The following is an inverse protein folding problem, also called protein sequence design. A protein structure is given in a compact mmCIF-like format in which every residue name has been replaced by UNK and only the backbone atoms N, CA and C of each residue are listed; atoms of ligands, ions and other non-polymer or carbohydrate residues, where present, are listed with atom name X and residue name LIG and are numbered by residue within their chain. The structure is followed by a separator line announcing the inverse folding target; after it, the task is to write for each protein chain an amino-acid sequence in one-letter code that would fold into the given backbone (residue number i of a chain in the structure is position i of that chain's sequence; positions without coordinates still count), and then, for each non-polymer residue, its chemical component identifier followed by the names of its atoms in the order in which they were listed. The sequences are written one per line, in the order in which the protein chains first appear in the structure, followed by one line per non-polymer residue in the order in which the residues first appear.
data_IF_504277245837
#
_entry.id   IF_504277245837
#
_cell.length_a   1.000
_cell.length_b   1.000
_cell.length_c   1.000
_cell.angle_alpha   90.00
_cell.angle_beta   90.00
_cell.angle_gamma   90.00
#
_symmetry.space_group_name_H-M   'P 1'
#
loop_
_entity.id
_entity.type
_entity.pdbx_description
1 polymer ?
#
# COMPACT_ATOMS: atom_id res chain seq x y z
N UNK A 1 5.54 69.96 7.06
CA UNK A 1 5.84 68.81 6.25
C UNK A 1 6.59 67.91 6.94
N UNK A 2 6.11 67.53 8.41
CA UNK A 2 5.23 67.51 8.85
C UNK A 2 4.96 65.93 8.82
N UNK A 3 5.37 65.81 10.47
CA UNK A 3 5.28 64.67 11.48
C UNK A 3 3.88 63.49 11.12
N UNK A 4 3.62 63.35 10.14
CA UNK A 4 2.10 62.71 9.64
C UNK A 4 2.52 61.57 8.59
N UNK A 5 3.73 61.26 7.73
CA UNK A 5 4.31 60.27 7.27
C UNK A 5 4.82 58.95 7.79
N UNK A 6 5.26 59.19 9.19
CA UNK A 6 5.68 57.79 10.25
C UNK A 6 4.39 57.21 11.10
N UNK A 7 3.47 57.38 10.86
CA UNK A 7 2.03 57.33 11.34
C UNK A 7 1.34 56.31 10.32
N UNK A 8 1.42 56.52 9.25
CA UNK A 8 0.92 55.38 8.22
C UNK A 8 1.31 53.98 7.62
N UNK A 9 3.04 53.98 8.22
CA UNK A 9 3.98 52.91 7.80
C UNK A 9 3.79 52.06 8.60
N UNK A 10 3.64 52.35 10.34
CA UNK A 10 3.26 51.59 11.74
C UNK A 10 2.14 50.99 11.48
N UNK A 11 1.23 51.83 10.94
CA UNK A 11 -0.28 51.10 10.72
C UNK A 11 -0.57 49.76 9.69
N UNK A 12 0.12 50.27 8.59
CA UNK A 12 0.16 48.97 7.71
C UNK A 12 1.03 47.41 8.09
N UNK A 13 1.74 47.96 8.81
CA UNK A 13 2.65 46.61 9.57
C UNK A 13 1.85 46.27 10.98
N UNK A 14 1.17 46.76 11.47
CA UNK A 14 0.63 46.53 12.46
C UNK A 14 -0.45 45.97 12.22
N UNK A 15 -1.41 46.25 11.04
CA UNK A 15 -2.74 45.96 10.10
C UNK A 15 -2.54 44.73 9.85
N UNK A 16 -1.35 44.24 9.30
CA UNK A 16 -1.06 43.03 8.55
C UNK A 16 -0.60 42.22 9.76
N UNK A 17 -0.02 42.28 10.56
CA UNK A 17 0.31 41.41 11.41
C UNK A 17 -0.73 41.08 12.68
N UNK A 18 -1.97 42.46 12.90
CA UNK A 18 -2.93 41.92 13.56
C UNK A 18 -3.97 41.04 12.40
N UNK A 19 -4.10 41.16 10.82
CA UNK A 19 -5.19 40.55 10.09
C UNK A 19 -4.31 39.08 9.81
N UNK A 20 -2.99 38.69 10.50
CA UNK A 20 -2.40 37.68 9.95
C UNK A 20 -2.24 36.93 10.82
N UNK A 21 -2.35 37.72 12.31
CA UNK A 21 -2.82 36.92 13.60
C UNK A 21 -3.92 36.67 13.92
N UNK A 22 -5.06 37.49 13.34
CA UNK A 22 -6.86 37.29 13.76
C UNK A 22 -6.95 35.90 12.61
N UNK A 23 -6.29 36.03 11.56
CA UNK A 23 -6.05 34.86 10.31
C UNK A 23 -5.34 33.22 10.54
N UNK A 24 -4.47 33.67 11.73
CA UNK A 24 -3.86 32.48 12.29
C UNK A 24 -4.70 31.77 13.64
N UNK A 25 -5.71 32.99 14.20
CA UNK A 25 -6.36 32.22 15.10
C UNK A 25 -7.76 31.53 15.01
N UNK A 26 -7.83 32.37 13.97
CA UNK A 26 -9.27 31.84 12.83
C UNK A 26 -8.80 30.39 12.22
N UNK A 27 -7.71 30.13 11.56
CA UNK A 27 -7.44 28.52 10.89
C UNK A 27 -6.73 27.79 12.22
N UNK A 28 -6.35 28.23 13.40
CA UNK A 28 -6.50 27.69 14.89
C UNK A 28 -7.47 26.99 15.34
N UNK A 29 -8.55 27.77 15.45
CA UNK A 29 -9.83 27.68 15.88
C UNK A 29 -10.58 26.16 15.22
N UNK A 30 -10.44 26.51 13.30
CA UNK A 30 -10.97 25.50 12.41
C UNK A 30 -10.37 24.35 12.42
N UNK A 31 -9.13 24.53 12.89
CA UNK A 31 -8.45 23.25 13.27
C UNK A 31 -8.84 22.38 14.64
N UNK A 32 -9.02 23.17 15.52
CA UNK A 32 -9.30 22.77 16.73
C UNK A 32 -10.75 22.32 16.66
N UNK A 33 -11.60 22.76 15.65
CA UNK A 33 -13.12 22.32 15.50
C UNK A 33 -12.82 21.30 14.31
N UNK A 34 -12.11 20.67 13.65
CA UNK A 34 -11.43 19.26 13.01
C UNK A 34 -11.58 18.36 13.73
N UNK A 35 -10.30 18.74 14.70
CA UNK A 35 -10.21 17.32 16.07
C UNK A 35 -11.03 17.14 16.80
N UNK A 36 -12.10 18.07 17.12
CA UNK A 36 -13.55 17.38 17.83
C UNK A 36 -14.26 16.11 17.56
N UNK A 37 -14.21 15.56 19.05
CA UNK A 37 -14.87 14.20 18.91
C UNK A 37 -16.05 13.79 18.32
N UNK A 38 -17.13 14.72 17.84
CA UNK A 38 -18.40 15.11 17.57
C UNK A 38 -18.47 15.46 16.12
N UNK A 39 -17.42 15.66 15.75
CA UNK A 39 -17.10 16.39 14.25
C UNK A 39 -17.05 14.71 13.27
N UNK A 40 -18.81 14.45 12.56
CA UNK A 40 -18.32 13.22 11.68
C UNK A 40 -17.70 13.44 10.19
N UNK A 41 -17.25 14.32 9.78
CA UNK A 41 -16.47 14.46 8.96
C UNK A 41 -15.07 14.19 9.22
N UNK A 42 -14.31 14.02 10.05
CA UNK A 42 -13.10 13.70 10.69
C UNK A 42 -13.22 12.14 10.70
N UNK A 43 -12.23 11.40 9.30
CA UNK A 43 -12.49 9.67 9.41
C UNK A 43 -12.01 8.89 10.90
N UNK A 44 -11.52 9.65 11.38
CA UNK A 44 -11.09 8.89 12.48
C UNK A 44 -12.61 8.70 13.79
N UNK A 45 -13.26 9.86 13.75
CA UNK A 45 -14.62 9.36 14.59
C UNK A 45 -15.58 8.76 13.66
N UNK A 46 -15.67 8.02 12.35
CA UNK A 46 -16.36 7.28 12.22
C UNK A 46 -16.99 5.92 12.97
N UNK A 47 -17.77 5.52 12.39
CA UNK A 47 -18.38 4.16 12.83
C UNK A 47 -17.42 2.80 12.85
N UNK A 48 -17.00 2.04 13.33
CA UNK A 48 -16.58 0.78 12.78
C UNK A 48 -16.82 -0.15 12.10
N UNK A 49 -17.78 -0.10 11.43
CA UNK A 49 -18.65 -0.43 10.16
C UNK A 49 -18.37 0.30 9.10
N UNK A 50 -17.86 2.16 9.26
CA UNK A 50 -17.69 2.56 8.25
C UNK A 50 -15.75 2.25 8.12
N UNK A 51 -15.21 2.57 9.12
CA UNK A 51 -13.91 2.24 8.57
C UNK A 51 -13.66 0.96 8.01
N UNK A 52 -14.22 -0.30 8.17
CA UNK A 52 -14.25 -1.45 7.56
C UNK A 52 -14.52 -1.62 6.23
N UNK A 53 -15.97 -0.89 5.74
CA UNK A 53 -16.15 -0.30 4.39
C UNK A 53 -15.11 0.04 3.83
N UNK A 54 -13.57 0.49 4.52
CA UNK A 54 -12.44 1.68 3.47
C UNK A 54 -11.27 0.70 3.87
N UNK A 55 -11.16 0.26 5.05
CA UNK A 55 -10.03 -1.08 4.80
C UNK A 55 -10.23 -2.25 3.66
N UNK A 56 -11.60 -2.84 4.11
CA UNK A 56 -11.83 -4.15 3.46
C UNK A 56 -11.02 -4.12 2.07
N UNK A 57 -11.80 -3.11 0.81
CA UNK A 57 -11.50 -2.78 -0.19
C UNK A 57 -10.37 -2.46 -0.81
N UNK A 58 -9.82 -1.72 0.20
CA UNK A 58 -8.19 -1.55 0.03
C UNK A 58 -7.27 -2.52 0.45
N UNK A 59 -7.46 -3.65 1.26
CA UNK A 59 -6.61 -4.95 1.22
C UNK A 59 -7.23 -5.85 0.05
N UNK A 60 -8.82 -5.56 -0.77
CA UNK A 60 -8.92 -6.39 -1.54
C UNK A 60 -7.85 -5.91 -2.78
N UNK A 61 -7.61 -4.94 -2.84
CA UNK A 61 -7.02 -4.15 -4.17
C UNK A 61 -5.20 -4.76 -4.05
N UNK A 62 -4.68 -4.44 -2.50
CA UNK A 62 -3.57 -4.98 -2.30
C UNK A 62 -3.73 -6.62 -2.74
N UNK A 63 -3.97 -7.66 -2.47
CA UNK A 63 -4.15 -9.04 -2.57
C UNK A 63 -4.62 -8.89 -3.75
N UNK A 64 -5.43 -8.18 -4.94
CA UNK A 64 -5.40 -8.38 -6.36
C UNK A 64 -4.26 -8.34 -6.86
N UNK A 65 -3.55 -7.23 -6.70
CA UNK A 65 -2.10 -6.91 -7.16
C UNK A 65 -1.04 -7.22 -7.02
N UNK A 66 -0.91 -8.23 -6.11
CA UNK A 66 -0.06 -9.39 -5.44
C UNK A 66 -0.40 -10.51 -6.12
N UNK A 67 -1.48 -10.90 -6.16
CA UNK A 67 -2.09 -12.26 -6.78
C UNK A 67 -1.52 -11.75 -8.27
N UNK A 68 -1.76 -11.13 -8.75
CA UNK A 68 -1.76 -11.07 -9.95
C UNK A 68 -0.21 -10.75 -10.51
N UNK A 69 0.85 -10.76 -9.51
CA UNK A 69 1.98 -11.02 -9.69
C UNK A 69 2.42 -12.49 -10.08
N UNK A 70 2.04 -13.15 -9.25
CA UNK A 70 2.04 -15.15 -9.00
C UNK A 70 0.98 -16.09 -10.23
N UNK A 71 -0.48 -14.98 -10.82
CA UNK A 71 -1.07 -15.92 -11.41
C UNK A 71 -0.41 -16.33 -12.28
N UNK A 72 0.49 -16.08 -12.97
CA UNK A 72 0.81 -16.00 -14.62
C UNK A 72 2.43 -17.47 -14.21
N UNK A 73 2.53 -17.85 -13.01
CA UNK A 73 3.62 -18.70 -12.60
C UNK A 73 3.00 -20.25 -13.14
N UNK A 74 2.04 -20.93 -12.52
CA UNK A 74 1.82 -22.07 -13.64
C UNK A 74 1.83 -21.89 -15.11
N UNK A 75 1.75 -20.99 -15.43
CA UNK A 75 1.77 -20.94 -17.25
C UNK A 75 2.80 -20.63 -17.80
N UNK A 76 4.27 -20.58 -16.85
CA UNK A 76 5.49 -20.49 -17.18
C UNK A 76 5.82 -21.38 -18.60
N UNK A 77 5.39 -22.56 -18.34
CA UNK A 77 6.38 -23.43 -18.90
C UNK A 77 5.35 -23.03 -20.42
N UNK A 78 3.69 -23.13 -20.41
CA UNK A 78 3.14 -22.76 -21.71
C UNK A 78 3.44 -21.44 -22.25
N UNK A 79 4.30 -20.23 -21.57
CA UNK A 79 4.58 -19.05 -21.98
C UNK A 79 6.10 -19.70 -22.48
N UNK A 80 6.85 -20.15 -22.16
CA UNK A 80 7.86 -20.48 -22.63
C UNK A 80 8.14 -21.58 -24.24
N UNK A 81 7.17 -22.62 -24.56
CA UNK A 81 6.18 -23.02 -25.48
C UNK A 81 5.83 -22.30 -26.86
N UNK A 82 4.96 -21.30 -26.19
CA UNK A 82 4.48 -20.09 -27.42
C UNK A 82 5.57 -19.49 -27.86
N UNK A 83 6.58 -18.85 -26.84
CA UNK A 83 7.24 -17.85 -27.73
C UNK A 83 8.76 -18.36 -28.10
N UNK A 84 8.59 -19.68 -27.69
CA UNK A 84 10.44 -20.63 -27.67
C UNK A 84 11.68 -19.68 -27.55
N UNK A 85 10.81 -19.78 -25.63
CA UNK A 85 12.40 -18.86 -24.96
C UNK A 85 12.54 -19.66 -24.14
N UNK A 86 13.68 -19.53 -23.72
CA UNK A 86 13.74 -20.58 -22.26
C UNK A 86 13.51 -20.40 -21.37
N UNK A 87 13.16 -20.93 -20.26
CA UNK A 87 12.36 -21.14 -18.96
C UNK A 87 12.97 -19.86 -18.02
N UNK A 88 14.05 -19.28 -18.07
CA UNK A 88 14.54 -18.37 -17.43
C UNK A 88 14.01 -17.28 -18.37
N UNK A 89 13.86 -17.03 -19.29
CA UNK A 89 13.27 -15.87 -19.99
C UNK A 89 11.90 -16.10 -19.77
N UNK A 90 11.46 -17.15 -19.86
CA UNK A 90 9.56 -17.21 -19.24
C UNK A 90 9.27 -16.83 -17.87
N UNK A 91 10.40 -16.80 -16.97
CA UNK A 91 10.03 -16.07 -15.79
C UNK A 91 10.59 -14.71 -15.43
N UNK A 92 10.90 -13.61 -16.58
CA UNK A 92 10.96 -12.19 -16.80
C UNK A 92 9.60 -12.33 -16.15
N UNK A 93 8.47 -12.16 -16.67
CA UNK A 93 7.35 -11.80 -16.51
C UNK A 93 6.57 -11.28 -15.35
N UNK A 94 7.14 -12.60 -14.35
CA UNK A 94 6.52 -12.52 -12.48
C UNK A 94 8.01 -11.47 -12.70
N UNK A 95 9.59 -11.13 -12.47
CA UNK A 95 10.64 -10.80 -12.25
C UNK A 95 10.42 -9.13 -12.41
N UNK A 96 9.84 -9.02 -13.46
CA UNK A 96 9.84 -7.71 -13.71
C UNK A 96 8.60 -6.97 -13.18
N UNK A 97 7.54 -7.93 -12.86
CA UNK A 97 5.58 -7.07 -11.72
C UNK A 97 6.78 -7.17 -10.68
N UNK A 98 7.34 -7.65 -10.04
CA UNK A 98 7.79 -7.23 -8.43
C UNK A 98 8.69 -6.28 -8.65
N UNK A 99 9.58 -6.28 -9.15
CA UNK A 99 10.23 -4.55 -10.12
C UNK A 99 9.17 -3.53 -10.26
N UNK A 100 8.49 -3.90 -10.78
CA UNK A 100 6.98 -3.00 -11.06
C UNK A 100 6.49 -2.51 -9.95
N UNK A 101 6.02 -3.52 -9.03
CA UNK A 101 5.50 -3.25 -7.17
C UNK A 101 6.67 -2.45 -6.54
N UNK A 102 7.52 -2.46 -6.66
CA UNK A 102 8.59 -1.57 -6.27
C UNK A 102 8.78 -0.35 -6.50
N UNK A 103 8.23 0.30 -7.57
CA UNK A 103 8.45 2.04 -8.70
C UNK A 103 6.96 2.27 -7.87
N UNK A 104 5.97 1.37 -8.35
CA UNK A 104 4.78 2.10 -8.13
C UNK A 104 4.31 3.11 -6.53
N UNK A 105 4.73 2.43 -5.57
CA UNK A 105 4.83 2.55 -4.04
C UNK A 105 5.12 3.92 -3.73
N UNK A 106 6.44 4.24 -4.76
CA UNK A 106 7.54 5.25 -4.56
C UNK A 106 6.69 6.71 -5.35
N UNK A 107 6.39 6.59 -6.50
CA UNK A 107 5.78 7.70 -6.84
C UNK A 107 4.25 7.82 -6.85
N UNK A 108 3.75 7.20 -5.97
CA UNK A 108 2.17 7.50 -5.72
C UNK A 108 2.31 7.88 -4.11
N UNK A 109 3.32 7.37 -3.16
CA UNK A 109 2.87 8.08 -2.00
C UNK A 109 3.04 9.98 -2.16
N UNK A 110 3.62 10.96 -2.64
CA UNK A 110 3.47 12.26 -2.77
C UNK A 110 2.13 12.90 -3.22
N UNK A 111 1.67 12.08 -4.16
CA UNK A 111 0.65 12.00 -4.53
C UNK A 111 -0.88 12.13 -3.71
N UNK A 112 -1.08 10.88 -3.37
CA UNK A 112 -1.36 10.36 -2.45
C UNK A 112 -1.91 11.49 -0.77
N UNK A 113 -0.71 12.48 -0.57
CA UNK A 113 -0.72 13.54 0.52
C UNK A 113 -1.05 14.77 -0.27
N UNK A 114 -1.32 14.88 -1.46
CA UNK A 114 -1.66 16.22 -1.89
C UNK A 114 -2.85 15.89 -2.66
N UNK A 115 -3.26 15.10 -2.85
CA UNK A 115 -4.40 14.84 -3.84
C UNK A 115 -5.07 13.99 -3.22
N UNK A 116 -4.37 13.25 -2.30
CA UNK A 116 -5.78 12.08 -1.78
C UNK A 116 -5.22 10.72 -1.83
N UNK A 117 -6.01 10.11 -0.97
CA UNK A 117 -6.05 8.51 -0.97
C UNK A 117 -7.03 7.90 -2.18
N UNK A 118 -8.27 8.14 -1.82
CA UNK A 118 -9.32 7.76 -2.83
C UNK A 118 -9.26 7.72 -4.63
N UNK A 119 -8.32 8.86 -4.30
CA UNK A 119 -8.23 9.03 -6.66
C UNK A 119 -7.02 8.45 -6.87
N UNK A 120 -5.95 8.24 -5.88
CA UNK A 120 -4.99 7.81 -6.22
C UNK A 120 -5.75 5.90 -6.63
N UNK A 121 -6.70 5.05 -5.90
CA UNK A 121 -6.84 3.85 -5.74
C UNK A 121 -7.78 3.76 -7.28
N UNK A 122 -8.74 4.63 -7.34
CA UNK A 122 -9.44 4.82 -8.73
C UNK A 122 -8.97 5.09 -9.94
N UNK A 123 -7.88 5.55 -10.19
CA UNK A 123 -6.91 6.30 -11.23
C UNK A 123 -6.36 4.79 -11.34
N UNK A 124 -5.46 4.41 -10.63
CA UNK A 124 -4.52 3.36 -10.49
C UNK A 124 -4.65 1.99 -10.93
N UNK A 125 -6.02 1.73 -10.14
CA UNK A 125 -6.20 0.78 -9.93
C UNK A 125 -7.24 0.26 -11.76
N UNK A 126 -7.81 1.15 -12.40
CA UNK A 126 -7.95 1.78 -13.61
C UNK A 126 -7.08 0.88 -14.97
N UNK A 127 -5.20 2.01 -14.63
CA UNK A 127 -4.76 1.91 -15.69
C UNK A 127 -4.30 0.82 -15.18
N UNK A 128 -3.59 0.13 -14.03
CA UNK A 128 -3.81 -1.39 -13.51
C UNK A 128 -4.43 -2.56 -14.80
N UNK A 129 -5.78 -2.58 -14.68
CA UNK A 129 -6.68 -3.42 -15.44
C UNK A 129 -6.54 -3.37 -16.98
N UNK A 130 -6.25 -2.01 -17.28
CA UNK A 130 -6.03 -2.02 -18.78
C UNK A 130 -4.73 -2.44 -19.21
N UNK A 131 -3.88 -2.25 -18.28
CA UNK A 131 -1.94 -2.78 -18.68
C UNK A 131 -2.07 -4.19 -18.64
N UNK A 132 -3.13 -5.00 -17.77
CA UNK A 132 -3.45 -6.53 -17.89
C UNK A 132 -3.85 -6.73 -18.60
N UNK A 133 -4.93 -6.10 -19.41
CA UNK A 133 -5.76 -6.50 -20.66
C UNK A 133 -4.93 -6.45 -22.05
N UNK A 134 -3.94 -5.49 -21.96
CA UNK A 134 -2.62 -5.66 -22.85
C UNK A 134 -1.32 -6.89 -22.68
N UNK A 135 -1.46 -6.87 -21.73
CA UNK A 135 -0.65 -8.30 -21.73
C UNK A 135 -1.20 -9.31 -22.23
N UNK A 136 -2.55 -9.47 -22.31
CA UNK A 136 -3.94 -10.34 -22.39
C UNK A 136 -3.64 -10.40 -23.69
N UNK A 137 -3.53 -9.33 -24.07
CA UNK A 137 -3.66 -9.10 -25.95
C UNK A 137 -2.49 -9.41 -26.52
N UNK A 138 -1.55 -9.61 -26.14
CA UNK A 138 -0.38 -9.47 -26.55
C UNK A 138 0.26 -10.67 -27.36
N UNK A 139 0.64 -11.01 -28.19
CA UNK A 139 1.39 -11.52 -29.48
C UNK A 139 2.99 -11.56 -29.69
N UNK A 140 3.44 -10.75 -28.61
CA UNK A 140 4.86 -11.09 -28.42
C UNK A 140 5.02 -11.12 -26.79
N UNK A 141 6.38 -11.70 -26.76
CA UNK A 141 6.96 -11.19 -25.22
C UNK A 141 7.19 -10.10 -24.71
N UNK A 142 8.10 -9.65 -25.37
CA UNK A 142 8.34 -7.79 -25.35
C UNK A 142 6.89 -6.78 -24.73
N UNK A 143 5.67 -7.29 -25.73
CA UNK A 143 4.86 -6.54 -25.07
C UNK A 143 4.00 -7.07 -24.04
N UNK A 144 4.01 -8.58 -23.58
CA UNK A 144 3.53 -8.99 -22.16
C UNK A 144 4.37 -8.30 -21.03
N UNK A 145 5.95 -8.54 -21.25
CA UNK A 145 6.92 -7.82 -19.86
C UNK A 145 6.48 -6.45 -20.13
N UNK A 146 6.32 -5.55 -21.53
CA UNK A 146 6.18 -4.14 -20.68
C UNK A 146 5.12 -3.87 -20.30
N UNK A 147 3.65 -4.76 -20.90
CA UNK A 147 2.44 -4.42 -20.30
C UNK A 147 2.20 -4.73 -18.93
N UNK A 148 2.78 -6.30 -18.81
CA UNK A 148 2.58 -6.61 -16.98
C UNK A 148 3.58 -5.24 -16.02
N UNK A 149 4.79 -4.87 -16.45
CA UNK A 149 5.47 -3.91 -15.74
C UNK A 149 5.14 -2.89 -15.42
N UNK A 150 4.11 -2.32 -16.52
CA UNK A 150 3.33 -1.01 -16.35
C UNK A 150 2.42 -1.14 -15.88
N UNK A 151 1.61 -2.51 -15.88
CA UNK A 151 0.52 -2.82 -14.96
C UNK A 151 0.88 -2.84 -12.97
N UNK A 152 2.16 -3.54 -13.12
CA UNK A 152 2.59 -3.49 -11.70
C UNK A 152 2.71 -1.85 -11.47
N UNK A 153 3.63 -1.33 -12.00
CA UNK A 153 3.92 0.31 -11.56
C UNK A 153 2.23 1.01 -11.41
N UNK A 154 1.29 0.77 -12.22
CA UNK A 154 -0.07 1.65 -11.79
C UNK A 154 -0.82 0.39 -10.67
N UNK A 155 -0.31 -0.77 -10.38
CA UNK A 155 -1.26 -1.04 -9.31
C UNK A 155 -0.28 -1.09 -7.74
N UNK A 156 1.03 -1.44 -7.49
CA UNK A 156 1.95 -1.62 -6.84
C UNK A 156 1.42 -0.08 -5.62
N UNK A 157 0.60 1.60 -6.16
CA UNK A 157 0.73 2.58 -5.01
C UNK A 157 -0.60 1.97 -4.23
N UNK A 158 -1.27 0.74 -4.25
CA UNK A 158 -2.51 0.79 -3.09
C UNK A 158 -1.44 0.12 -2.15
N UNK A 159 -0.37 0.06 -1.99
CA UNK A 159 0.50 -1.33 -1.34
C UNK A 159 0.87 -0.35 -0.31
N UNK A 160 1.34 1.28 -0.53
CA UNK A 160 1.90 2.33 0.15
C UNK A 160 0.64 2.94 1.08
N UNK A 161 -0.06 3.50 -0.07
CA UNK A 161 -1.49 4.26 0.36
C UNK A 161 -1.73 3.27 1.06
N UNK A 162 -2.54 2.12 1.33
CA UNK A 162 -3.03 1.27 2.22
C UNK A 162 -2.90 1.85 3.33
N UNK A 163 -1.43 1.59 3.54
CA UNK A 163 -0.98 1.63 5.24
C UNK A 163 -1.07 3.15 5.60
N UNK A 164 -0.80 4.15 4.30
CA UNK A 164 -1.66 5.42 5.31
C UNK A 164 -3.10 5.72 5.22
N UNK A 165 -3.83 4.82 4.73
CA UNK A 165 -5.01 4.97 4.67
C UNK A 165 -5.47 4.32 6.34
N UNK A 166 -4.59 3.45 6.83
CA UNK A 166 -5.05 2.75 8.12
C UNK A 166 -4.53 4.10 8.91
N UNK A 167 -3.58 4.90 8.93
CA UNK A 167 -2.88 5.98 9.90
C UNK A 167 -3.87 6.74 9.83
N UNK A 168 -5.09 6.99 8.60
CA UNK A 168 -5.61 8.22 8.66
C UNK A 168 -7.03 8.13 9.31
N UNK A 169 -7.56 6.70 9.48
CA UNK A 169 -8.60 6.05 9.92
C UNK A 169 -8.06 5.73 11.06
N UNK A 170 -7.37 5.90 11.54
CA UNK A 170 -7.39 4.55 13.29
C UNK A 170 -6.23 5.53 14.20
N UNK A 171 -6.56 5.66 15.40
CA UNK A 171 -5.63 6.05 16.55
C UNK A 171 -4.67 5.31 16.31
N UNK A 172 -3.23 5.72 16.76
CA UNK A 172 -2.08 4.65 17.11
C UNK A 172 -2.15 3.39 17.24
N UNK A 173 -2.98 3.78 18.41
CA UNK A 173 -3.35 2.35 19.19
C UNK A 173 -4.29 1.53 19.06
N UNK A 174 -5.32 1.67 18.13
CA UNK A 174 -6.53 1.05 17.28
C UNK A 174 -6.21 0.52 16.38
N UNK A 175 -4.91 0.90 15.56
CA UNK A 175 -4.36 0.46 14.44
C UNK A 175 -3.74 -0.73 13.79
N UNK A 176 -3.52 -1.82 14.92
CA UNK A 176 -3.42 -3.07 14.55
C UNK A 176 -4.03 -4.05 14.07
N UNK A 177 -5.78 -4.54 14.35
CA UNK A 177 -6.67 -5.10 13.53
C UNK A 177 -6.55 -4.51 12.30
N UNK A 178 -7.28 -3.19 11.64
CA UNK A 178 -7.31 -3.06 10.69
C UNK A 178 -5.77 -3.25 9.48
N UNK A 179 -4.77 -2.74 10.09
CA UNK A 179 -3.05 -2.56 10.08
C UNK A 179 -3.16 -3.87 9.17
N UNK A 180 -3.13 -5.26 10.18
CA UNK A 180 -3.03 -6.24 9.87
C UNK A 180 -3.95 -6.79 9.08
N UNK A 181 -5.17 -6.05 8.53
CA UNK A 181 -5.60 -7.08 7.43
C UNK A 181 -5.27 -6.36 6.35
N UNK A 182 -4.42 -5.14 5.88
CA UNK A 182 -3.89 -4.47 4.94
C UNK A 182 -2.58 -5.24 4.48
N UNK A 183 -1.50 -5.90 6.01
CA UNK A 183 -0.38 -6.24 5.87
C UNK A 183 -0.52 -7.60 5.26
N UNK A 184 -1.63 -7.97 5.79
CA UNK A 184 -1.69 -9.67 5.61
C UNK A 184 -2.50 -9.77 3.96
N UNK A 185 -3.07 -8.77 3.22
CA UNK A 185 -3.34 -9.08 2.14
C UNK A 185 -2.13 -9.27 0.57
N UNK A 186 -1.02 -7.93 1.02
CA UNK A 186 0.12 -8.87 0.00
C UNK A 186 0.82 -10.07 0.41
N UNK A 187 0.95 -10.20 1.66
CA UNK A 187 1.64 -11.71 1.73
C UNK A 187 0.35 -12.66 0.97
N UNK A 188 -0.91 -13.12 0.99
CA UNK A 188 -1.66 -14.14 0.94
C UNK A 188 -1.97 -13.99 -0.54
N UNK A 189 -1.51 -12.36 -1.42
CA UNK A 189 -2.14 -12.28 -2.37
C UNK A 189 -1.07 -13.26 -3.53
N UNK A 190 0.11 -13.46 -3.49
CA UNK A 190 1.41 -14.39 -4.01
C UNK A 190 0.74 -16.06 -3.74
N UNK A 191 0.10 -16.23 -2.29
CA UNK A 191 -0.06 -17.37 -1.91
C UNK A 191 -1.41 -17.71 -3.13
N UNK A 192 -2.24 -17.07 -3.10
CA UNK A 192 -3.77 -17.16 -4.05
C UNK A 192 -3.32 -17.14 -5.43
N UNK A 193 -2.68 -16.57 -6.07
CA UNK A 193 -2.08 -16.04 -7.59
C UNK A 193 -1.81 -17.64 -8.15
N UNK A 194 -1.10 -18.59 -7.82
CA UNK A 194 -1.09 -19.83 -8.69
C UNK A 194 -1.87 -20.86 -8.33
N UNK A 195 -2.60 -20.39 -7.30
CA UNK A 195 -3.56 -21.48 -6.71
C UNK A 195 -5.06 -21.30 -8.50
N UNK A 196 -5.08 -19.64 -8.37
CA UNK A 196 -6.10 -19.39 -9.40
C UNK A 196 -5.87 -20.06 -10.88
N UNK A 197 -4.44 -19.62 -11.07
CA UNK A 197 -3.56 -19.81 -12.09
C UNK A 197 -3.50 -21.05 -12.60
N UNK A 198 -3.29 -21.96 -11.81
CA UNK A 198 -2.79 -23.20 -11.83
C UNK A 198 -4.09 -24.34 -12.51
N UNK A 199 -5.68 -23.71 -11.90
CA UNK A 199 -6.57 -23.69 -12.27
C UNK A 199 -7.06 -23.26 -13.52
N UNK A 200 -6.85 -22.48 -14.36
CA UNK A 200 -6.89 -21.36 -14.75
C UNK A 200 -5.94 -21.95 -16.25
N UNK A 201 -4.66 -21.83 -15.94
CA UNK A 201 -3.62 -22.52 -16.76
C UNK A 201 -3.98 -24.10 -17.93
N UNK A 202 -3.81 -25.09 -16.09
CA UNK A 202 -4.12 -26.28 -17.04
C UNK A 202 -5.11 -26.86 -18.17
N UNK A 203 -6.44 -25.86 -18.13
CA UNK A 203 -7.34 -26.19 -19.28
C UNK A 203 -7.35 -24.80 -20.32
N UNK A 204 -6.77 -23.96 -20.09
CA UNK A 204 -6.50 -22.89 -21.58
C UNK A 204 -5.38 -22.60 -21.84
N UNK A 205 -5.09 -21.57 -22.52
CA UNK A 205 -3.89 -20.49 -23.07
C UNK A 205 -3.50 -19.97 -21.36
N UNK A 206 -2.34 -19.61 -21.40
CA UNK A 206 -1.26 -19.00 -20.32
C UNK A 206 -2.26 -17.68 -20.45
N UNK A 207 -3.19 -16.75 -21.59
CA UNK A 207 -3.82 -15.46 -21.16
C UNK A 207 -4.61 -15.58 -20.33
N UNK A 208 -5.62 -16.80 -20.23
CA UNK A 208 -6.41 -16.72 -19.04
C UNK A 208 -6.02 -16.69 -17.70
N UNK A 209 -4.44 -16.70 -17.34
CA UNK A 209 -3.63 -15.95 -15.77
C UNK A 209 -4.43 -14.33 -15.95
N UNK A 210 -3.90 -13.84 -17.10
CA UNK A 210 -4.30 -12.16 -17.43
C UNK A 210 -5.99 -12.11 -17.17
N UNK A 211 -6.50 -12.69 -17.86
CA UNK A 211 -7.97 -12.57 -17.37
C UNK A 211 -8.65 -12.74 -16.15
N UNK A 212 -8.27 -14.03 -15.25
CA UNK A 212 -8.40 -14.00 -14.34
C UNK A 212 -7.79 -13.18 -13.25
N UNK A 213 -6.55 -12.11 -13.69
CA UNK A 213 -6.41 -11.40 -13.12
C UNK A 213 -7.43 -10.42 -13.08
N UNK A 214 -8.01 -9.82 -14.46
CA UNK A 214 -8.45 -8.65 -14.47
C UNK A 214 -9.78 -8.76 -13.47
N UNK A 215 -10.68 -10.11 -13.53
CA UNK A 215 -11.74 -10.30 -13.07
C UNK A 215 -11.37 -10.34 -11.34
N UNK A 216 -10.37 -10.81 -10.84
CA UNK A 216 -10.44 -10.51 -9.51
C UNK A 216 -9.93 -8.68 -9.05
N UNK A 217 -9.36 -7.76 -9.93
CA UNK A 217 -9.08 -6.70 -10.19
C UNK A 217 -10.46 -5.72 -9.78
N UNK A 218 -11.49 -6.51 -11.01
CA UNK A 218 -12.66 -5.66 -11.02
C UNK A 218 -13.37 -5.67 -9.94
N UNK A 219 -13.42 -7.11 -9.77
CA UNK A 219 -14.02 -7.38 -8.41
C UNK A 219 -13.00 -6.67 -6.80
N UNK A 220 -12.37 -6.10 -6.71
CA UNK A 220 -11.85 -5.29 -5.69
C UNK A 220 -12.28 -4.16 -6.28
N UNK A 221 -11.99 -3.34 -7.40
CA UNK A 221 -12.30 -1.80 -7.63
C UNK A 221 -13.92 -1.55 -7.76
N UNK A 222 -14.60 -2.29 -7.91
CA UNK A 222 -16.02 -1.81 -7.64
C UNK A 222 -16.86 -1.65 -6.47
N UNK A 223 -15.85 -2.34 -5.27
CA UNK A 223 -15.73 -2.32 -3.53
C UNK A 223 -15.36 -0.90 -3.34
N UNK A 224 -13.96 -0.56 -4.54
CA UNK A 224 -13.41 0.51 -4.54
C UNK A 224 -13.86 2.10 -4.73
N UNK A 225 -15.15 2.10 -5.36
CA UNK A 225 -15.84 3.17 -6.20
C UNK A 225 -16.24 3.87 -4.97
N UNK A 226 -17.23 3.15 -3.91
CA UNK A 226 -18.05 3.94 -2.93
C UNK A 226 -17.33 4.45 -1.85
N UNK A 227 -15.90 4.18 -1.67
CA UNK A 227 -14.82 4.60 -0.94
C UNK A 227 -14.71 6.42 -0.66
N UNK A 228 -15.15 7.03 0.21
CA UNK A 228 -14.65 8.33 0.42
C UNK A 228 -13.03 8.86 0.64
N UNK A 229 -13.03 10.21 0.73
CA UNK A 229 -11.62 10.39 0.83
C UNK A 229 -11.31 10.31 2.46
N UNK A 230 -10.00 10.03 2.86
CA UNK A 230 -9.39 10.02 4.39
C UNK A 230 -8.25 10.52 4.30
N UNK A 231 -7.60 11.56 3.42
CA UNK A 231 -6.91 12.21 3.56
C UNK A 231 -6.86 13.72 4.56
N UNK A 232 -6.66 13.94 5.78
CA UNK A 232 -6.78 14.72 6.57
C UNK A 232 -6.79 16.35 6.51
N UNK A 233 -5.37 16.10 5.45
CA UNK A 233 -5.05 17.52 5.01
C UNK A 233 -6.24 18.44 3.64
N UNK A 234 -6.26 17.59 3.17
CA UNK A 234 -7.43 17.29 1.74
C UNK A 234 -8.93 17.74 2.33
N UNK A 235 -9.31 16.85 2.95
CA UNK A 235 -10.45 17.25 3.66
C UNK A 235 -10.95 18.26 4.18
N UNK A 236 -9.76 19.14 5.17
CA UNK A 236 -10.06 20.04 5.69
C UNK A 236 -9.46 21.81 4.85
N UNK A 237 -8.61 21.02 3.85
CA UNK A 237 -8.86 22.12 2.19
C UNK A 237 -10.12 22.33 1.72
N UNK A 238 -10.90 21.18 1.71
CA UNK A 238 -12.31 20.99 0.88
C UNK A 238 -12.98 21.71 1.95
N UNK A 239 -13.02 21.64 3.29
CA UNK A 239 -13.77 22.21 4.13
C UNK A 239 -13.70 23.90 4.09
N UNK A 240 -12.04 24.06 4.45
CA UNK A 240 -11.86 25.54 4.24
C UNK A 240 -12.66 26.52 3.23
N UNK A 241 -12.26 26.10 1.90
CA UNK A 241 -12.92 26.62 0.69
C UNK A 241 -14.61 26.75 0.41
N UNK A 242 -15.59 25.46 1.26
CA UNK A 242 -16.58 25.72 1.12
C UNK A 242 -17.03 26.45 2.08
N UNK A 243 -16.24 27.11 3.21
CA UNK A 243 -16.31 28.19 4.36
C UNK A 243 -15.87 29.60 3.60
N UNK A 244 -14.86 29.78 3.01
CA UNK A 244 -14.67 30.83 2.66
C UNK A 244 -13.23 30.93 2.53
N UNK A 245 -12.72 30.30 3.41
CA UNK A 245 -11.34 30.56 4.57
C UNK A 245 -10.09 30.21 3.21
N UNK A 246 -8.98 30.55 3.76
CA UNK A 246 -7.71 30.53 3.02
C UNK A 246 -7.33 28.77 3.18
N UNK A 247 -6.99 28.09 2.89
CA UNK A 247 -6.79 26.59 2.73
C UNK A 247 -5.25 26.52 3.76
N UNK A 248 -5.52 26.05 4.80
CA UNK A 248 -4.11 25.74 6.15
C UNK A 248 -2.81 25.57 5.71
N UNK A 249 -2.94 25.44 4.13
CA UNK A 249 -1.25 25.16 3.84
C UNK A 249 -1.57 25.56 1.87
N UNK A 250 -0.74 26.16 1.56
CA UNK A 250 -0.75 27.41 0.53
C UNK A 250 -0.72 25.79 -0.84
N UNK A 251 -0.99 25.84 -1.90
CA UNK A 251 -0.61 25.17 -2.88
C UNK A 251 0.44 24.83 -3.14
N UNK A 252 1.37 24.01 -3.72
CA UNK A 252 2.92 23.81 -4.16
C UNK A 252 2.14 24.42 -5.19
N UNK A 253 3.30 25.11 -5.77
CA UNK A 253 3.35 25.48 -7.50
C UNK A 253 4.03 24.13 -8.19
N UNK A 254 3.17 23.42 -9.50
CA UNK A 254 3.91 22.77 -9.85
C UNK A 254 5.17 22.20 -9.94
N UNK A 255 5.73 23.24 -10.20
CA UNK A 255 7.42 22.79 -9.75
C UNK A 255 7.93 22.38 -8.63
N UNK A 256 7.76 23.38 -7.78
CA UNK A 256 7.94 22.91 -6.25
C UNK A 256 7.19 21.32 -5.75
N UNK A 257 5.80 21.20 -6.41
CA UNK A 257 5.57 19.70 -6.19
C UNK A 257 6.07 19.00 -6.86
N UNK A 258 6.96 19.12 -8.17
CA UNK A 258 7.69 17.99 -8.69
C UNK A 258 8.88 18.13 -8.09
N UNK A 259 9.47 18.90 -7.33
CA UNK A 259 10.63 18.83 -6.60
C UNK A 259 10.59 18.54 -5.34
N UNK A 260 9.63 18.76 -4.70
CA UNK A 260 8.86 18.20 -3.71
C UNK A 260 8.95 15.96 -3.55
N UNK A 261 8.11 15.99 -4.42
CA UNK A 261 8.35 14.74 -5.18
C UNK A 261 8.94 13.92 -5.23
N UNK A 262 9.70 14.55 -5.91
CA UNK A 262 11.54 14.02 -6.38
C UNK A 262 12.19 13.66 -4.86
N UNK A 263 12.08 14.78 -3.93
CA UNK A 263 12.96 15.14 -2.90
C UNK A 263 12.67 14.03 -1.67
N UNK A 264 11.28 14.08 -1.33
CA UNK A 264 10.15 13.44 -0.11
C UNK A 264 10.56 11.77 -0.95
N UNK A 265 10.13 11.33 -2.28
CA UNK A 265 10.05 10.05 -2.61
C UNK A 265 11.06 9.19 -3.07
N UNK A 266 12.33 9.62 -2.79
CA UNK A 266 13.50 9.11 -3.63
C UNK A 266 14.74 9.72 -2.38
N UNK A 267 15.14 10.51 -2.28
CA UNK A 267 16.15 11.08 -1.42
C UNK A 267 15.95 10.43 -0.23
N UNK A 268 14.52 11.04 0.50
CA UNK A 268 14.14 10.58 1.87
C UNK A 268 14.12 9.32 2.32
N UNK A 269 13.42 8.25 1.81
CA UNK A 269 13.66 7.05 2.15
C UNK A 269 15.26 6.22 1.85
N UNK A 270 15.76 6.46 0.59
CA UNK A 270 16.97 6.21 0.74
C UNK A 270 18.47 6.52 1.57
N UNK A 271 17.93 7.47 2.04
CA UNK A 271 18.75 8.27 3.02
C UNK A 271 18.72 7.72 4.46
N UNK A 272 17.16 7.52 4.91
CA UNK A 272 16.99 6.49 5.96
C UNK A 272 17.57 5.15 5.77
N UNK A 273 17.25 4.43 4.51
CA UNK A 273 17.71 2.98 4.81
C UNK A 273 19.83 3.16 4.49
N UNK A 274 19.94 4.31 4.63
CA UNK A 274 21.53 4.41 4.43
C UNK A 274 22.03 4.71 5.80
N UNK A 275 21.18 5.98 6.36
CA UNK A 275 21.64 6.21 7.37
C UNK A 275 21.22 5.75 8.80
N UNK A 276 20.30 5.08 8.79
CA UNK A 276 19.16 4.58 9.97
C UNK A 276 19.49 2.99 10.22
N UNK A 277 20.74 2.52 10.83
CA UNK A 277 21.08 1.05 10.95
C UNK A 277 19.63 -0.08 10.83
N UNK A 278 18.58 0.65 11.65
CA UNK A 278 17.45 -0.55 12.18
C UNK A 278 16.83 -0.35 10.67
N UNK A 279 16.42 0.87 10.18
CA UNK A 279 16.04 0.64 8.96
C UNK A 279 16.34 -0.13 7.97
N UNK A 280 17.79 -0.14 7.29
CA UNK A 280 18.48 -0.65 6.64
C UNK A 280 18.29 -2.41 7.59
N UNK A 281 18.56 -2.96 8.33
CA UNK A 281 18.49 -4.20 9.09
C UNK A 281 17.00 -5.02 8.92
N UNK A 282 16.12 -3.97 8.86
CA UNK A 282 14.52 -4.46 9.01
C UNK A 282 13.95 -4.40 7.55
N UNK A 283 14.52 -4.01 6.54
CA UNK A 283 14.31 -3.82 5.23
C UNK A 283 15.14 -4.96 4.66
N UNK A 284 16.41 -5.45 4.79
CA UNK A 284 17.01 -6.96 4.59
C UNK A 284 16.35 -7.86 4.93
N UNK A 285 15.75 -8.08 6.55
CA UNK A 285 15.31 -8.82 6.74
C UNK A 285 14.02 -9.00 6.13
N UNK A 286 13.06 -7.93 5.74
CA UNK A 286 12.06 -8.35 4.78
C UNK A 286 11.95 -8.39 3.35
N UNK A 287 12.89 -7.88 2.63
CA UNK A 287 13.74 -8.76 1.37
C UNK A 287 14.33 -10.13 1.78
N UNK A 288 14.56 -10.20 2.57
CA UNK A 288 14.63 -11.97 2.38
C UNK A 288 13.57 -12.46 2.95
N UNK A 289 12.78 -12.42 3.68
CA UNK A 289 11.61 -13.12 3.50
C UNK A 289 10.37 -12.87 2.07
N UNK A 290 10.07 -12.04 1.65
CA UNK A 290 9.94 -11.92 0.20
C UNK A 290 10.32 -12.90 -0.74
N UNK A 291 12.10 -12.83 -0.83
CA UNK A 291 12.53 -13.42 -1.51
C UNK A 291 12.40 -14.87 -1.54
N UNK A 292 12.41 -15.29 -0.08
CA UNK A 292 12.19 -17.09 -0.14
C UNK A 292 10.43 -17.11 -0.37
N UNK A 293 9.61 -16.40 -0.58
CA UNK A 293 8.58 -16.23 -0.52
C UNK A 293 8.06 -16.73 -2.04
N UNK A 294 8.94 -15.98 -3.16
CA UNK A 294 9.32 -15.92 -4.11
C UNK A 294 9.92 -17.06 -4.90
N UNK A 295 10.95 -17.58 -4.33
CA UNK A 295 11.79 -18.41 -4.50
C UNK A 295 10.94 -19.80 -4.86
N UNK A 296 9.84 -19.97 -4.18
CA UNK A 296 9.39 -21.08 -3.88
C UNK A 296 8.22 -21.18 -5.64
N UNK A 297 8.11 -19.94 -5.93
CA UNK A 297 7.59 -19.99 -7.42
C UNK A 297 8.27 -21.19 -8.17
N UNK A 298 9.40 -21.20 -8.09
CA UNK A 298 10.57 -21.49 -8.78
C UNK A 298 10.85 -23.39 -8.45
N UNK A 299 11.29 -23.11 -6.95
CA UNK A 299 11.17 -24.78 -6.49
C UNK A 299 10.48 -25.60 -6.10
N UNK A 300 9.04 -24.93 -5.91
CA UNK A 300 7.74 -26.01 -5.50
C UNK A 300 7.72 -27.03 -7.20
N UNK A 301 7.53 -26.15 -8.43
CA UNK A 301 7.50 -27.08 -9.63
C UNK A 301 8.50 -28.26 -10.11
N UNK A 302 9.76 -27.78 -9.17
CA UNK A 302 10.95 -28.67 -9.53
C UNK A 302 10.55 -29.68 -8.19
N UNK A 303 10.41 -29.40 -7.53
CA UNK A 303 10.03 -31.08 -6.57
C UNK A 303 8.93 -31.33 -6.59
N UNK A 304 7.64 -30.85 -6.41
CA UNK A 304 6.39 -31.69 -7.15
C UNK A 304 6.29 -31.86 -7.79
N UNK A 305 6.54 -31.66 -9.14
CA UNK A 305 6.44 -32.21 -10.47
C UNK A 305 7.40 -32.55 -11.14
N UNK A 306 8.83 -32.83 -10.57
CA UNK A 306 9.54 -33.46 -10.98
C UNK A 306 10.05 -34.28 -10.08
N UNK A 307 9.71 -34.54 -8.85
CA UNK A 307 9.99 -35.78 -8.27
C UNK A 307 9.10 -36.67 -7.24
N UNK A 308 7.61 -35.78 -6.87
CA UNK A 308 6.17 -36.35 -6.76
C UNK A 308 5.34 -37.02 -7.90
N UNK A 309 5.93 -36.00 -8.59
CA UNK A 309 4.79 -36.68 -10.36
C UNK A 309 3.51 -35.63 -10.00
N UNK A 310 3.52 -34.84 -9.34
CA UNK A 310 2.27 -33.63 -8.66
C UNK A 310 1.90 -33.26 -10.62
N UNK A 311 0.62 -32.97 -10.75
CA UNK A 311 0.38 -32.30 -11.40
C UNK A 311 0.13 -30.36 -11.67
N UNK A 312 0.07 -29.77 -12.39
CA UNK A 312 0.04 -28.73 -12.33
C UNK A 312 -0.61 -27.79 -10.89
N UNK A 313 -2.33 -28.38 -11.18
CA UNK A 313 -3.31 -27.94 -10.49
C UNK A 313 -2.86 -28.65 -8.45
N UNK A 314 -2.53 -29.68 -8.45
CA UNK A 314 -2.25 -30.67 -7.75
C UNK A 314 -1.04 -29.32 -6.76
N UNK A 315 -0.11 -29.19 -7.32
CA UNK A 315 1.46 -28.37 -6.89
C UNK A 315 0.80 -27.40 -7.13
N UNK A 316 -0.09 -26.64 -7.18
CA UNK A 316 -0.25 -24.87 -7.09
C UNK A 316 -1.30 -25.27 -5.95
N UNK A 317 -2.25 -26.31 -5.35
CA UNK A 317 -2.37 -26.62 -4.28
C UNK A 317 -1.49 -26.08 -2.93
N UNK A 318 -0.18 -26.68 -3.18
CA UNK A 318 0.34 -26.65 -1.80
C UNK A 318 0.67 -25.03 -1.38
N UNK A 319 0.88 -24.08 -2.49
CA UNK A 319 0.70 -22.79 -1.84
C UNK A 319 -0.46 -22.58 -0.69
N UNK A 320 -1.11 -22.99 -0.76
CA UNK A 320 -2.37 -22.89 0.25
C UNK A 320 -1.50 -22.66 2.08
N UNK A 321 -0.51 -24.18 1.41
CA UNK A 321 -0.01 -24.07 3.02
C UNK A 321 0.70 -22.81 3.96
N UNK A 322 1.06 -22.06 2.68
CA UNK A 322 1.85 -20.82 2.79
C UNK A 322 1.12 -19.69 3.66
N UNK A 323 -0.03 -19.52 2.72
CA UNK A 323 -1.68 -19.03 3.02
C UNK A 323 -1.87 -18.48 4.05
N UNK A 324 -2.18 -20.13 4.73
CA UNK A 324 -2.41 -20.65 6.54
C UNK A 324 -1.51 -20.35 7.14
N UNK A 325 0.01 -20.10 7.26
CA UNK A 325 0.99 -19.43 7.64
C UNK A 325 0.85 -17.92 8.39
N UNK A 326 0.02 -17.54 6.90
CA UNK A 326 0.20 -15.71 6.71
C UNK A 326 -1.34 -15.53 7.29
N UNK A 327 -2.28 -16.19 7.71
CA UNK A 327 -3.31 -16.30 8.37
C UNK A 327 -2.94 -16.09 9.56
N UNK A 328 -2.52 -17.29 10.03
CA UNK A 328 -2.09 -17.91 11.42
C UNK A 328 -1.02 -16.92 12.00
N UNK A 329 0.07 -16.46 11.06
CA UNK A 329 0.64 -15.21 11.47
C UNK A 329 -0.44 -14.04 11.78
N UNK A 330 -1.12 -13.85 10.94
CA UNK A 330 -1.51 -12.03 11.30
C UNK A 330 -2.23 -12.51 12.09
N UNK A 331 -3.32 -13.71 12.85
CA UNK A 331 -4.34 -13.73 13.45
C UNK A 331 -3.24 -13.29 14.93
N UNK A 332 -2.04 -14.20 14.98
CA UNK A 332 -1.03 -14.36 15.86
C UNK A 332 -0.64 -13.07 16.36
N UNK A 333 -0.12 -11.95 15.31
CA UNK A 333 0.10 -10.78 15.75
C UNK A 333 -1.06 -10.01 16.53
N UNK A 334 -2.33 -9.99 15.94
CA UNK A 334 -2.91 -9.01 15.99
C UNK A 334 -3.56 -9.38 17.70
N UNK A 335 -3.70 -10.70 18.59
CA UNK A 335 -3.84 -11.57 19.28
C UNK A 335 -2.16 -10.66 20.73
N UNK A 336 -1.50 -11.31 19.57
CA UNK A 336 -0.27 -10.80 20.87
C UNK A 336 -0.51 -8.85 20.93
N UNK A 337 -0.94 -8.24 20.10
CA UNK A 337 -1.06 -6.94 19.93
C UNK A 337 -1.94 -6.28 21.30
N UNK A 338 -3.00 -7.11 21.07
CA UNK A 338 -3.82 -7.25 21.91
C UNK A 338 -3.88 -7.32 23.48
N UNK A 339 -3.65 -8.48 23.42
CA UNK A 339 -2.80 -9.36 25.08
C UNK A 339 -1.82 -8.99 25.39
N UNK A 340 -0.71 -8.70 24.89
CA UNK A 340 0.31 -8.20 25.68
C UNK A 340 0.94 -6.22 25.41
N UNK A 341 0.91 -6.02 24.13
CA UNK A 341 1.17 -4.55 23.78
C UNK A 341 -0.10 -3.88 24.48
N UNK A 342 -1.09 -3.76 24.42
CA UNK A 342 -2.27 -2.97 25.05
C UNK A 342 -2.04 -3.28 26.28
N UNK A 343 -2.01 -4.65 27.09
CA UNK A 343 -2.12 -4.39 28.69
C UNK A 343 -0.78 -3.69 28.84
N UNK A 344 0.23 -4.09 28.31
CA UNK A 344 0.98 -3.28 28.56
C UNK A 344 1.30 -1.16 29.07
N UNK A 345 0.90 -1.16 27.74
CA UNK A 345 0.39 0.49 27.59
C UNK A 345 -0.43 0.94 28.25
N UNK A 346 -1.78 -0.30 28.71
CA UNK A 346 -2.76 0.07 29.98
C UNK A 346 -2.28 0.62 31.08
N UNK A 347 -1.48 -0.49 31.56
CA UNK A 347 -0.53 -0.36 32.74
C UNK A 347 0.28 0.33 33.10
N UNK A 348 1.63 0.78 31.97
CA UNK A 348 2.45 1.49 31.81
C UNK A 348 2.24 2.97 32.14
N UNK A 349 0.99 3.99 31.63
CA UNK A 349 1.02 5.75 31.89
C UNK A 349 1.86 5.72 30.75
N UNK A 350 2.16 6.96 31.15
CA UNK A 350 2.98 8.19 30.22
C UNK A 350 4.86 7.00 29.92
N UNK A 351 5.13 6.61 31.06
CA UNK A 351 6.43 5.96 30.93
C UNK A 351 6.09 4.67 29.87
N UNK A 352 5.03 4.25 29.65
CA UNK A 352 4.60 3.44 28.62
C UNK A 352 5.28 3.95 26.95
N UNK A 353 4.54 5.07 26.54
CA UNK A 353 4.36 5.96 25.74
C UNK A 353 6.16 6.46 25.31
N UNK A 354 7.29 6.50 26.28
CA UNK A 354 8.30 6.46 26.33
C UNK A 354 9.23 5.31 25.51
N UNK A 355 8.54 4.50 25.51
CA UNK A 355 9.53 3.13 25.02
C UNK A 355 9.69 3.16 23.48
N UNK A 356 9.28 4.04 22.92
CA UNK A 356 9.67 4.04 21.58
C UNK A 356 9.10 2.73 20.69
N UNK A 357 8.77 2.95 19.35
CA UNK A 357 8.14 1.95 18.46
C UNK A 357 8.59 0.52 18.42
N UNK A 358 10.12 0.67 18.98
CA UNK A 358 10.41 -0.91 19.12
C UNK A 358 10.07 -1.85 19.80
N UNK A 359 8.84 -1.62 20.77
CA UNK A 359 8.14 -3.11 21.66
C UNK A 359 7.61 -3.37 20.73
N UNK A 360 6.95 -2.91 19.53
CA UNK A 360 6.19 -4.11 18.09
C UNK A 360 7.09 -5.09 17.63
N UNK A 361 8.75 -4.83 18.18
CA UNK A 361 9.37 -5.35 17.54
C UNK A 361 9.51 -6.94 17.83
N UNK A 362 8.50 -7.38 19.09
CA UNK A 362 9.01 -8.86 19.77
C UNK A 362 7.87 -9.55 18.96
N UNK A 363 7.47 -8.95 17.93
CA UNK A 363 6.06 -9.90 17.31
C UNK A 363 7.21 -10.59 16.51
N UNK A 364 8.04 -9.68 15.47
CA UNK A 364 8.99 -10.31 14.60
C UNK A 364 9.99 -10.96 14.88
N UNK A 365 10.41 -11.02 16.75
CA UNK A 365 11.28 -12.22 16.63
C UNK A 365 10.64 -13.38 17.18
N UNK A 366 9.91 -13.06 17.24
CA UNK A 366 8.73 -14.66 17.67
C UNK A 366 8.66 -15.35 15.80
N UNK A 367 8.19 -14.18 14.99
CA UNK A 367 8.16 -14.95 13.35
C UNK A 367 9.22 -15.40 12.95
N UNK A 368 10.49 -15.01 13.67
CA UNK A 368 11.61 -15.17 12.90
C UNK A 368 11.92 -16.80 13.40
N UNK A 369 11.68 -17.28 14.36
CA UNK A 369 11.68 -18.68 15.09
C UNK A 369 10.67 -19.65 13.67
N UNK A 370 9.70 -19.32 13.57
CA UNK A 370 8.65 -20.03 12.62
C UNK A 370 9.29 -19.89 11.12
N UNK A 371 9.83 -18.76 10.91
CA UNK A 371 10.07 -19.16 9.69
C UNK A 371 10.48 -19.90 8.56
N UNK A 372 11.62 -20.69 9.36
CA UNK A 372 12.38 -22.13 8.47
C UNK A 372 11.04 -23.07 9.15
N UNK A 373 10.15 -22.84 9.35
CA UNK A 373 9.46 -24.02 9.74
C UNK A 373 8.32 -24.01 8.50
N UNK A 374 8.02 -23.00 7.89
CA UNK A 374 6.92 -22.82 6.67
C UNK A 374 6.07 -21.75 7.31
#
# INVERSE_FOLDING_TARGET
MTFEKLTGIEVQIQESDASTSELCDEIKAFIKDWDAPENKDNPRNWSSLKKACHIIPVSMLCLSVTAGSSMITPGVFAVAHKFHVSHTVALLPLSLFVLGLAIGPLLAAPISETRGRAIVYKVSMHLYMLFILGAGLSDSLAGLLVCRTLAAIAGGPCLAVGAGTVADLFEPRQMAPGGALVVMAPFLGPCLGPVIGGFSATFTDYRWTQWSTIFLALGAYILVLPTQETHRDVLLRRRALHMGLPPPKPELAPREAVKMLLTITLFRPIRMLMSEPIVLLYSIYNAFTFSVLFAFFEAYPIVFMGKYGFSISQYCLTFLGIGAGVILGAIGAVLLDLLVYQKIMRKGGERAIQRGPEQRLYIGMIGDLCLPIG
#
